data_IF_913798590759
#
_entry.id   IF_913798590759
#
_cell.length_a   1.000
_cell.length_b   1.000
_cell.length_c   1.000
_cell.angle_alpha   90.00
_cell.angle_beta   90.00
_cell.angle_gamma   90.00
#
_symmetry.space_group_name_H-M   'P 1'
#
loop_
_entity.id
_entity.type
_entity.pdbx_description
1 polymer ?
#
# COMPACT_ATOMS: atom_id res chain seq x y z
N UNK A 1 25.35 22.74 -0.68
CA UNK A 1 26.81 22.91 -0.88
C UNK A 1 26.55 23.32 -1.56
N UNK A 2 27.20 25.27 -1.85
CA UNK A 2 27.30 26.10 -2.28
C UNK A 2 28.21 26.45 -3.58
N UNK A 3 28.01 27.07 -4.78
CA UNK A 3 28.77 27.07 -5.31
C UNK A 3 29.20 28.25 -5.60
N UNK A 4 30.24 28.78 -5.86
CA UNK A 4 31.06 30.16 -5.63
C UNK A 4 31.97 30.38 -6.73
N UNK A 5 31.96 31.31 -7.19
CA UNK A 5 32.17 32.28 -8.53
C UNK A 5 33.83 32.47 -8.00
N UNK A 6 34.31 32.41 -9.31
CA UNK A 6 36.45 32.54 -9.53
C UNK A 6 36.48 34.23 -7.73
N UNK A 7 37.30 33.90 -7.23
CA UNK A 7 37.80 34.97 -5.87
C UNK A 7 37.78 36.30 -7.10
N UNK A 8 37.09 37.36 -6.65
CA UNK A 8 37.58 38.83 -6.82
C UNK A 8 38.29 38.71 -5.55
N UNK A 9 39.75 40.04 -6.30
CA UNK A 9 40.98 40.37 -5.28
C UNK A 9 40.73 40.56 -3.73
N UNK A 10 39.42 40.56 -3.76
CA UNK A 10 38.62 41.46 -2.34
C UNK A 10 38.44 40.16 -1.38
N UNK A 11 38.05 38.78 -1.39
CA UNK A 11 37.45 38.29 -0.30
C UNK A 11 38.70 36.63 -0.38
N UNK A 12 39.47 37.22 0.42
CA UNK A 12 40.34 36.37 0.85
C UNK A 12 39.86 35.46 2.19
N UNK A 13 40.03 34.37 2.14
CA UNK A 13 39.58 33.16 3.62
C UNK A 13 40.37 33.55 4.76
N UNK A 14 39.96 33.26 6.21
CA UNK A 14 40.56 33.46 6.80
C UNK A 14 42.17 32.72 7.31
N UNK A 15 41.84 31.43 6.73
CA UNK A 15 42.81 30.34 6.43
C UNK A 15 42.87 29.97 4.74
N UNK A 16 43.81 29.82 4.46
CA UNK A 16 44.35 28.66 2.64
C UNK A 16 45.42 27.57 2.89
N UNK A 17 45.10 26.24 3.00
CA UNK A 17 46.11 25.40 3.27
C UNK A 17 46.08 24.79 1.44
N UNK A 18 46.79 24.20 1.61
CA UNK A 18 46.70 23.20 0.29
C UNK A 18 46.35 21.76 0.68
N UNK A 19 45.70 20.40 -0.10
CA UNK A 19 44.95 19.71 0.46
C UNK A 19 46.72 18.37 0.84
N UNK A 20 47.34 18.59 1.08
CA UNK A 20 48.04 17.72 1.30
C UNK A 20 48.88 18.30 2.03
N UNK A 21 48.59 19.41 3.25
CA UNK A 21 49.06 19.81 4.36
C UNK A 21 49.09 18.46 5.30
N UNK A 22 50.24 18.84 6.33
CA UNK A 22 49.84 17.53 7.19
C UNK A 22 48.97 17.66 8.58
N UNK A 23 48.07 16.59 8.86
CA UNK A 23 46.77 17.19 9.51
C UNK A 23 46.95 17.82 11.29
N UNK A 24 48.07 17.89 11.18
CA UNK A 24 48.61 18.78 12.69
C UNK A 24 48.45 20.57 12.85
N UNK A 25 48.49 20.55 11.23
CA UNK A 25 48.98 21.91 10.63
C UNK A 25 48.05 22.03 10.28
N UNK A 26 47.13 21.62 9.89
CA UNK A 26 45.78 21.78 8.87
C UNK A 26 44.70 22.41 10.53
N UNK A 27 44.82 21.80 11.60
CA UNK A 27 43.98 21.57 12.95
C UNK A 27 44.64 22.94 13.58
N UNK A 28 45.96 23.46 13.43
CA UNK A 28 46.07 24.89 14.07
C UNK A 28 45.25 25.75 12.83
N UNK A 29 45.67 26.11 11.56
CA UNK A 29 45.28 26.69 11.02
C UNK A 29 43.51 26.77 10.90
N UNK A 30 43.00 25.59 11.62
CA UNK A 30 41.28 25.09 11.61
C UNK A 30 41.08 26.05 12.73
N UNK A 31 41.51 26.23 14.09
CA UNK A 31 41.80 27.08 15.04
C UNK A 31 41.66 28.50 14.97
N UNK A 32 40.25 28.86 15.27
CA UNK A 32 40.15 30.21 15.39
C UNK A 32 39.75 30.84 14.12
N UNK A 33 39.56 30.41 13.11
CA UNK A 33 39.40 30.69 11.51
C UNK A 33 37.51 29.82 11.14
N UNK A 34 36.77 31.33 11.12
CA UNK A 34 35.26 31.13 10.67
C UNK A 34 35.11 30.72 9.25
N UNK A 35 36.22 30.66 8.72
CA UNK A 35 36.25 30.25 6.64
C UNK A 35 37.63 29.38 6.55
N UNK A 36 37.53 27.97 6.20
CA UNK A 36 38.90 27.45 6.24
C UNK A 36 38.82 26.94 4.51
N UNK A 37 40.17 27.28 3.65
CA UNK A 37 39.55 26.71 2.33
C UNK A 37 41.18 25.66 2.77
N UNK A 38 40.43 24.48 1.57
CA UNK A 38 41.60 23.64 0.87
C UNK A 38 41.58 23.44 -0.20
N UNK A 39 42.80 23.71 -0.57
CA UNK A 39 43.44 23.79 -1.97
C UNK A 39 43.71 22.40 -2.45
N UNK A 40 43.05 21.77 -3.73
CA UNK A 40 43.39 20.43 -4.26
C UNK A 40 44.15 20.85 -5.63
N UNK A 41 45.92 20.39 -5.61
CA UNK A 41 46.72 20.58 -6.07
C UNK A 41 46.48 19.63 -8.02
N UNK A 42 45.58 18.37 -7.68
CA UNK A 42 45.47 17.95 -9.55
C UNK A 42 43.80 17.17 -8.57
N UNK A 43 43.28 16.95 -9.52
CA UNK A 43 42.25 16.62 -9.04
C UNK A 43 41.96 14.71 -8.68
N UNK A 44 43.04 14.29 -8.91
CA UNK A 44 43.54 12.94 -8.47
C UNK A 44 43.76 12.97 -6.59
N UNK A 45 44.45 13.85 -6.61
CA UNK A 45 44.62 14.25 -4.85
C UNK A 45 43.18 13.78 -3.79
N UNK A 46 43.10 13.04 -3.32
CA UNK A 46 42.16 12.68 -2.05
C UNK A 46 42.02 13.09 -1.29
N UNK A 47 43.34 13.43 -0.40
CA UNK A 47 43.86 14.20 0.74
C UNK A 47 42.68 15.77 1.27
N UNK A 48 42.54 16.11 0.34
CA UNK A 48 41.31 17.22 0.80
C UNK A 48 40.11 16.60 1.42
N UNK A 49 39.57 15.36 0.78
CA UNK A 49 38.21 15.06 1.34
C UNK A 49 38.55 14.37 2.52
N UNK A 50 39.61 13.75 2.93
CA UNK A 50 39.54 13.08 3.89
C UNK A 50 39.89 14.33 5.18
N UNK A 51 40.80 14.97 5.04
CA UNK A 51 41.05 16.28 5.70
C UNK A 51 39.69 16.80 6.77
N UNK A 52 38.59 17.00 5.26
CA UNK A 52 37.69 17.40 5.35
C UNK A 52 36.70 16.89 6.14
N UNK A 53 36.43 15.70 6.14
CA UNK A 53 35.80 14.54 7.37
C UNK A 53 36.40 15.23 8.66
N UNK A 54 37.77 14.70 8.85
CA UNK A 54 38.50 14.49 10.12
C UNK A 54 38.41 16.05 10.47
N UNK A 55 38.30 17.30 10.24
CA UNK A 55 38.00 18.15 10.56
C UNK A 55 36.26 18.27 11.08
N UNK A 56 35.35 17.65 10.45
CA UNK A 56 33.97 17.61 11.06
C UNK A 56 33.81 16.78 12.10
N UNK A 57 34.51 15.71 12.08
CA UNK A 57 34.58 14.37 13.20
C UNK A 57 35.43 15.25 14.60
N UNK A 58 36.11 15.95 14.39
CA UNK A 58 36.63 16.57 15.24
C UNK A 58 36.12 17.75 15.63
N UNK A 59 35.31 18.15 15.14
CA UNK A 59 34.06 19.54 15.52
C UNK A 59 33.99 20.79 15.81
N UNK A 60 35.06 20.87 13.91
CA UNK A 60 35.32 22.08 13.17
C UNK A 60 34.13 22.60 12.53
N UNK A 61 33.32 23.51 13.10
CA UNK A 61 31.71 24.06 12.51
C UNK A 61 31.85 25.24 11.56
N UNK A 62 33.05 25.92 11.38
CA UNK A 62 33.05 26.64 10.65
C UNK A 62 33.52 26.55 8.97
N UNK A 63 33.22 26.96 8.21
CA UNK A 63 33.07 27.05 6.44
C UNK A 63 33.97 26.04 6.30
N UNK A 64 33.79 25.29 5.17
CA UNK A 64 35.14 24.61 4.71
C UNK A 64 34.61 24.87 3.18
N UNK A 65 35.59 25.64 2.84
CA UNK A 65 35.56 26.05 1.15
C UNK A 65 36.84 24.82 0.70
N UNK A 66 36.22 24.49 -0.86
CA UNK A 66 36.88 23.71 -1.85
C UNK A 66 37.87 24.31 -3.30
N UNK A 67 39.09 24.32 -3.44
CA UNK A 67 39.21 25.17 -4.46
C UNK A 67 40.15 24.05 -5.45
N UNK A 68 40.58 24.96 -6.62
CA UNK A 68 41.98 23.96 -7.13
C UNK A 68 41.36 23.22 -8.63
N UNK A 69 42.04 22.48 -8.84
CA UNK A 69 41.85 21.07 -9.75
C UNK A 69 40.90 19.99 -9.19
N UNK A 70 39.53 20.69 -9.58
CA UNK A 70 38.09 19.73 -8.95
C UNK A 70 37.16 19.33 -10.17
N UNK A 71 37.05 18.25 -10.51
CA UNK A 71 35.79 18.12 -11.54
C UNK A 71 34.21 18.06 -10.98
N UNK A 72 33.64 18.70 -11.82
CA UNK A 72 31.99 18.15 -11.52
C UNK A 72 31.32 17.04 -10.60
N UNK A 73 31.95 15.81 -10.99
CA UNK A 73 31.55 14.21 -10.77
C UNK A 73 32.42 14.24 -8.80
N UNK A 74 33.26 15.42 -8.88
CA UNK A 74 33.70 15.04 -7.45
C UNK A 74 32.53 15.86 -5.85
N UNK A 75 31.94 16.82 -6.50
CA UNK A 75 30.90 17.88 -6.01
C UNK A 75 30.04 17.10 -5.17
N UNK A 76 29.56 16.16 -5.16
CA UNK A 76 28.76 15.19 -4.59
C UNK A 76 29.83 14.76 -3.04
N UNK A 77 31.41 14.68 -3.62
CA UNK A 77 32.46 13.40 -2.92
C UNK A 77 32.31 15.09 -1.56
N UNK A 78 32.97 16.07 -2.38
CA UNK A 78 33.07 17.01 -1.31
C UNK A 78 31.71 17.66 -0.39
N UNK A 79 30.49 17.64 -0.77
CA UNK A 79 29.47 18.01 0.27
C UNK A 79 29.59 16.36 1.14
N UNK A 80 29.70 15.06 1.04
CA UNK A 80 29.94 13.95 1.80
C UNK A 80 30.89 14.14 2.84
N UNK A 81 32.13 14.84 2.21
CA UNK A 81 33.42 14.92 3.23
C UNK A 81 33.20 16.36 4.23
N UNK A 82 32.26 17.09 4.17
CA UNK A 82 32.29 18.09 4.65
C UNK A 82 32.37 19.67 4.59
N UNK A 83 32.46 19.35 2.92
CA UNK A 83 32.47 21.03 2.40
C UNK A 83 31.32 21.60 2.26
N UNK A 84 31.05 22.68 2.77
CA UNK A 84 29.90 23.83 2.95
C UNK A 84 30.00 24.50 1.42
N UNK A 85 31.16 24.53 0.80
CA UNK A 85 31.24 25.73 -1.10
C UNK A 85 32.29 24.70 -1.33
N UNK A 86 32.16 24.74 -2.91
CA UNK A 86 33.13 24.45 -3.81
C UNK A 86 33.10 25.88 -4.53
N UNK A 87 34.46 26.71 -4.78
CA UNK A 87 34.67 27.53 -5.68
C UNK A 87 35.28 26.97 -6.82
N UNK A 88 34.70 27.80 -7.77
CA UNK A 88 34.64 27.12 -9.50
C UNK A 88 35.83 27.87 -10.14
N UNK A 89 36.39 27.19 -10.91
CA UNK A 89 37.64 27.71 -11.69
C UNK A 89 36.83 28.06 -12.87
N UNK A 90 37.58 30.01 -13.62
CA UNK A 90 37.33 30.30 -14.38
C UNK A 90 36.84 29.38 -16.09
N UNK A 91 35.43 29.56 -16.36
CA UNK A 91 35.44 28.60 -17.29
C UNK A 91 34.84 27.85 -16.80
N UNK A 92 34.15 27.36 -16.00
CA UNK A 92 32.96 26.07 -15.13
C UNK A 92 32.13 26.30 -15.75
N UNK A 93 31.24 25.61 -15.82
CA UNK A 93 29.80 25.57 -16.45
C UNK A 93 28.89 25.20 -14.95
N UNK A 94 28.67 25.45 -13.83
CA UNK A 94 27.72 25.93 -12.69
C UNK A 94 26.47 24.85 -12.91
N UNK A 95 25.93 24.30 -14.04
CA UNK A 95 25.15 23.34 -14.28
C UNK A 95 25.51 22.27 -14.19
N UNK A 96 26.58 21.78 -14.65
CA UNK A 96 27.19 20.26 -14.18
C UNK A 96 27.36 19.89 -13.28
N UNK A 97 27.81 20.88 -12.22
CA UNK A 97 28.03 21.67 -10.56
C UNK A 97 26.91 20.53 -9.58
N UNK A 98 25.61 21.47 -10.05
CA UNK A 98 24.48 21.48 -9.68
C UNK A 98 24.11 20.10 -9.90
N UNK A 99 23.84 19.52 -11.40
CA UNK A 99 23.92 18.03 -11.77
C UNK A 99 23.95 16.72 -10.43
N UNK A 100 25.30 16.97 -10.99
CA UNK A 100 26.49 15.71 -10.39
C UNK A 100 25.91 16.25 -8.35
N UNK A 101 25.55 17.33 -7.94
CA UNK A 101 25.08 17.56 -6.78
C UNK A 101 23.68 16.94 -6.68
N UNK A 102 22.76 16.26 -7.63
CA UNK A 102 21.66 15.76 -7.42
C UNK A 102 21.20 14.33 -7.94
N UNK A 103 22.26 13.68 -8.90
CA UNK A 103 22.30 12.63 -9.35
C UNK A 103 22.12 11.36 -8.57
N UNK A 104 22.52 11.58 -7.34
CA UNK A 104 21.89 10.72 -5.84
C UNK A 104 21.39 11.21 -4.64
N UNK A 105 20.13 10.85 -4.82
CA UNK A 105 19.64 11.29 -3.25
C UNK A 105 19.64 10.35 -2.17
N UNK A 106 19.80 9.24 -2.55
CA UNK A 106 19.78 7.85 -1.53
C UNK A 106 21.48 7.73 -0.86
N UNK A 107 21.79 7.40 -0.22
CA UNK A 107 22.78 6.92 0.47
C UNK A 107 22.66 5.73 1.78
N UNK A 108 24.07 4.87 1.16
CA UNK A 108 24.27 3.70 1.67
C UNK A 108 24.44 3.47 3.06
N UNK A 109 25.78 4.60 3.19
CA UNK A 109 26.62 4.84 4.90
C UNK A 109 25.96 6.31 5.08
N UNK A 110 26.18 6.71 6.39
CA UNK A 110 26.36 8.21 7.08
C UNK A 110 27.82 8.78 6.36
N UNK A 111 27.56 9.98 6.33
CA UNK A 111 29.02 10.78 6.12
C UNK A 111 28.43 12.46 6.96
N UNK A 112 29.70 13.10 6.80
CA UNK A 112 29.66 14.77 7.19
C UNK A 112 28.20 15.18 6.97
N UNK A 113 27.94 14.82 6.05
CA UNK A 113 26.36 15.60 5.50
C UNK A 113 25.47 15.47 6.52
N UNK A 114 24.57 15.58 6.33
CA UNK A 114 23.17 15.18 7.09
C UNK A 114 21.74 14.24 6.36
N UNK A 115 22.44 13.50 5.45
CA UNK A 115 22.09 12.61 4.49
C UNK A 115 21.40 11.10 4.85
N UNK A 116 20.23 10.86 5.22
CA UNK A 116 20.01 10.04 5.88
C UNK A 116 19.84 8.50 5.13
N UNK A 117 20.84 7.36 5.98
CA UNK A 117 20.89 5.96 5.00
C UNK A 117 20.00 5.19 5.03
N UNK A 118 19.70 4.86 3.70
CA UNK A 118 18.49 3.62 3.06
C UNK A 118 18.29 2.46 4.29
N UNK A 119 19.18 2.30 5.40
CA UNK A 119 18.46 1.10 5.74
C UNK A 119 17.87 2.01 7.04
N UNK A 120 18.17 3.11 7.90
CA UNK A 120 17.15 3.96 8.44
C UNK A 120 15.91 4.36 8.15
N UNK A 121 16.01 4.11 6.79
CA UNK A 121 14.29 4.81 5.98
C UNK A 121 13.68 3.60 5.86
N UNK A 122 14.61 2.39 5.64
CA UNK A 122 13.47 1.14 5.48
C UNK A 122 13.09 0.52 7.02
N UNK A 123 13.67 1.06 8.28
CA UNK A 123 13.07 1.06 9.64
C UNK A 123 12.08 1.75 9.98
N UNK A 124 11.58 2.90 9.30
CA UNK A 124 10.81 3.56 9.64
C UNK A 124 9.38 3.48 8.77
N UNK A 125 9.10 2.02 8.04
CA UNK A 125 8.02 1.99 7.24
C UNK A 125 7.57 1.23 8.54
N UNK A 126 5.80 1.77 8.77
CA UNK A 126 4.68 0.88 9.26
C UNK A 126 4.69 -0.23 8.66
N UNK A 127 4.59 -1.53 9.31
CA UNK A 127 4.00 -2.73 9.33
C UNK A 127 2.67 -2.53 8.67
N UNK A 128 1.89 -3.68 7.81
CA UNK A 128 0.37 -4.16 7.58
C UNK A 128 -0.06 -4.20 9.27
N UNK A 129 0.39 -4.76 9.51
CA UNK A 129 -0.38 -4.64 11.10
C UNK A 129 -0.44 -3.67 12.03
N UNK A 130 0.40 -3.12 11.70
CA UNK A 130 0.60 -1.64 12.56
C UNK A 130 -0.46 -0.77 12.10
N UNK A 131 -0.43 -0.29 10.60
CA UNK A 131 -1.54 0.08 9.99
C UNK A 131 -2.24 -0.05 10.26
N UNK A 132 -3.03 -1.75 9.70
CA UNK A 132 -4.51 -1.96 10.21
C UNK A 132 -4.94 -1.69 11.76
N UNK A 133 -3.88 -1.65 12.87
CA UNK A 133 -4.35 -1.57 14.04
C UNK A 133 -4.70 -0.26 14.28
N UNK A 134 -3.66 0.47 13.53
CA UNK A 134 -4.19 2.21 13.75
C UNK A 134 -5.12 2.58 13.04
N UNK A 135 -5.58 2.03 11.82
CA UNK A 135 -6.59 2.70 11.19
C UNK A 135 -8.06 2.19 11.88
N UNK A 136 -7.83 0.56 12.48
CA UNK A 136 -8.95 0.57 13.40
C UNK A 136 -9.58 0.81 14.85
N UNK A 137 -7.95 1.44 15.35
CA UNK A 137 -8.28 2.27 16.54
C UNK A 137 -8.93 3.45 16.41
N UNK A 138 -8.74 4.32 14.93
CA UNK A 138 -9.22 5.55 14.73
C UNK A 138 -10.96 5.85 14.04
N UNK A 139 -10.93 4.35 13.41
CA UNK A 139 -12.35 4.28 12.64
C UNK A 139 -13.48 3.30 12.91
N UNK A 140 -12.85 2.91 14.76
CA UNK A 140 -13.51 1.39 15.25
C UNK A 140 -15.06 1.79 15.29
N UNK A 141 -15.50 2.86 15.54
CA UNK A 141 -17.24 3.35 15.87
C UNK A 141 -17.69 4.23 14.14
N UNK A 142 -16.72 4.46 13.49
CA UNK A 142 -16.86 5.86 12.20
C UNK A 142 -18.11 4.77 11.34
N UNK A 143 -18.79 5.90 10.44
CA UNK A 143 -19.48 5.46 9.12
C UNK A 143 -18.98 4.80 8.41
N UNK A 144 -19.85 4.17 7.70
CA UNK A 144 -18.97 2.94 6.32
C UNK A 144 -18.38 4.29 5.62
N UNK A 145 -19.10 5.57 5.33
CA UNK A 145 -18.27 6.14 4.55
C UNK A 145 -17.18 6.75 4.88
N UNK A 146 -16.96 6.69 6.03
CA UNK A 146 -15.64 7.31 6.47
C UNK A 146 -14.70 6.27 6.69
N UNK A 147 -15.05 4.69 6.80
CA UNK A 147 -14.27 3.85 6.91
C UNK A 147 -13.62 4.11 5.79
N UNK A 148 -14.58 3.91 4.12
CA UNK A 148 -14.33 3.54 2.91
C UNK A 148 -13.38 4.57 2.30
N UNK A 149 -13.79 5.63 2.33
CA UNK A 149 -12.84 7.28 2.33
C UNK A 149 -11.65 7.18 3.00
N UNK A 150 -11.35 6.44 4.64
CA UNK A 150 -10.12 6.58 4.84
C UNK A 150 -9.16 5.23 3.81
N UNK A 151 -9.82 3.86 3.78
CA UNK A 151 -9.41 2.93 2.93
C UNK A 151 -8.88 3.57 1.71
N UNK A 152 -9.49 3.94 0.77
CA UNK A 152 -9.19 4.86 -0.23
C UNK A 152 -7.54 5.90 -0.29
N UNK A 153 -7.85 6.51 1.02
CA UNK A 153 -6.52 7.47 0.68
C UNK A 153 -5.04 6.70 1.72
N UNK A 154 -5.38 5.41 2.30
CA UNK A 154 -4.37 4.77 2.55
C UNK A 154 -4.05 3.48 1.69
N UNK A 155 -4.65 2.71 0.57
CA UNK A 155 -4.66 1.95 -0.34
C UNK A 155 -4.49 2.88 -1.86
N UNK A 156 -4.29 3.63 -2.54
CA UNK A 156 -4.46 4.44 -3.80
C UNK A 156 -3.86 3.12 -4.62
N UNK A 157 -5.01 2.59 -5.20
CA UNK A 157 -4.74 2.01 -6.30
C UNK A 157 -4.51 0.73 -6.04
N UNK A 158 -4.15 0.12 -4.90
CA UNK A 158 -4.37 -0.85 -4.32
C UNK A 158 -4.73 -1.28 -3.60
N UNK A 159 -6.52 -1.55 -3.21
CA UNK A 159 -7.75 -1.48 -2.93
C UNK A 159 -8.40 -2.71 -3.99
N UNK A 160 -8.92 -3.34 -3.37
CA UNK A 160 -10.39 -4.04 -4.54
C UNK A 160 -11.82 -4.28 -3.22
N UNK A 161 -12.52 -4.67 -3.73
CA UNK A 161 -14.09 -5.03 -2.96
C UNK A 161 -14.08 -6.40 -3.77
N UNK A 162 -14.33 -7.31 -2.82
CA UNK A 162 -15.03 -8.37 -3.31
C UNK A 162 -16.26 -8.90 -3.02
N UNK A 163 -16.95 -9.19 -3.92
CA UNK A 163 -18.57 -8.98 -3.98
C UNK A 163 -19.25 -10.11 -4.50
N UNK A 164 -20.18 -10.79 -3.54
CA UNK A 164 -20.89 -11.52 -4.57
C UNK A 164 -21.76 -11.57 -4.92
N UNK A 165 -22.43 -10.46 -4.67
CA UNK A 165 -23.80 -9.44 -5.66
C UNK A 165 -24.94 -10.35 -4.60
N UNK A 166 -24.89 -10.94 -3.41
CA UNK A 166 -26.00 -11.49 -2.85
C UNK A 166 -26.91 -10.20 -2.31
N UNK A 167 -28.18 -10.78 -1.17
CA UNK A 167 -28.88 -9.87 -1.22
C UNK A 167 -28.86 -8.15 -0.52
N UNK A 168 -27.60 -8.63 0.06
CA UNK A 168 -27.10 -6.90 0.80
C UNK A 168 -26.24 -6.52 0.22
N UNK A 169 -25.92 -7.03 -1.35
CA UNK A 169 -24.72 -6.47 -1.61
C UNK A 169 -24.35 -4.79 -2.03
N UNK A 170 -25.73 -4.65 -2.60
CA UNK A 170 -26.17 -2.90 -3.22
C UNK A 170 -25.88 -2.30 -2.48
N UNK A 171 -25.97 -2.05 -0.75
CA UNK A 171 -25.48 -1.22 0.37
C UNK A 171 -24.15 -0.95 -0.03
N UNK A 172 -23.25 -2.24 -0.20
CA UNK A 172 -21.92 -2.08 0.04
C UNK A 172 -21.00 -1.37 -1.42
N UNK A 173 -22.03 -2.18 -2.52
CA UNK A 173 -21.55 -1.57 -3.51
C UNK A 173 -21.91 -0.05 -4.01
N UNK A 174 -23.33 0.59 -3.65
CA UNK A 174 -23.58 1.58 -3.78
C UNK A 174 -22.67 2.78 -2.85
N UNK A 175 -22.31 2.34 -1.51
CA UNK A 175 -21.60 3.18 -1.02
C UNK A 175 -19.68 3.35 -1.53
N UNK A 176 -19.65 2.06 -2.20
CA UNK A 176 -18.10 1.87 -2.69
C UNK A 176 -18.16 3.35 -4.19
N UNK A 177 -19.59 2.89 -5.06
CA UNK A 177 -19.72 4.02 -6.52
C UNK A 177 -19.22 5.15 -5.53
N UNK A 178 -20.29 5.67 -4.78
CA UNK A 178 -19.67 7.25 -3.84
C UNK A 178 -18.77 7.32 -3.99
N UNK A 179 -17.54 6.99 -3.54
CA UNK A 179 -16.35 7.20 -3.16
C UNK A 179 -15.33 6.89 -4.63
N UNK A 180 -15.63 5.64 -4.96
CA UNK A 180 -14.97 6.02 -6.10
C UNK A 180 -15.25 4.64 -7.07
N UNK A 181 -16.11 5.01 -8.06
CA UNK A 181 -16.75 4.07 -9.12
C UNK A 181 -15.88 3.17 -10.05
N UNK A 182 -14.32 3.45 -10.07
CA UNK A 182 -13.39 2.44 -11.22
C UNK A 182 -12.85 1.58 -10.30
N UNK A 183 -13.22 1.67 -8.30
CA UNK A 183 -12.38 0.38 -7.65
C UNK A 183 -13.16 -0.83 -8.17
N UNK A 184 -12.10 -1.59 -8.46
CA UNK A 184 -12.05 -2.91 -8.59
C UNK A 184 -13.30 -3.64 -8.09
N UNK A 185 -14.43 -4.25 -8.49
CA UNK A 185 -14.93 -5.28 -7.88
C UNK A 185 -14.80 -6.69 -8.40
N UNK A 186 -14.18 -7.56 -7.48
CA UNK A 186 -14.18 -8.50 -7.71
C UNK A 186 -15.81 -9.26 -7.51
N UNK A 187 -15.87 -10.17 -8.74
CA UNK A 187 -16.72 -10.90 -8.38
C UNK A 187 -17.16 -12.75 -8.83
N UNK A 188 -16.29 -13.25 -8.30
CA UNK A 188 -16.12 -14.42 -8.28
C UNK A 188 -17.23 -15.95 -8.71
N UNK A 189 -17.40 -15.74 -10.41
CA UNK A 189 -17.87 -16.49 -11.21
C UNK A 189 -17.60 -18.03 -11.10
N UNK A 190 -18.55 -18.79 -10.29
CA UNK A 190 -18.50 -20.28 -9.85
C UNK A 190 -18.69 -20.99 -11.00
N UNK A 191 -19.14 -20.89 -11.79
CA UNK A 191 -20.60 -21.49 -12.92
C UNK A 191 -21.51 -22.35 -12.44
N UNK A 192 -21.87 -21.71 -11.22
CA UNK A 192 -22.53 -22.39 -10.48
C UNK A 192 -23.68 -21.14 -10.03
N UNK A 193 -24.19 -20.61 -10.46
CA UNK A 193 -24.92 -19.08 -9.39
C UNK A 193 -25.72 -19.30 -10.30
N UNK A 194 -27.14 -18.82 -9.16
CA UNK A 194 -28.37 -18.39 -10.03
C UNK A 194 -28.10 -17.34 -11.54
N UNK A 195 -29.12 -17.55 -12.43
CA UNK A 195 -29.17 -16.86 -13.60
C UNK A 195 -29.81 -15.57 -13.16
N UNK A 196 -30.72 -15.41 -11.81
CA UNK A 196 -31.09 -14.39 -11.28
C UNK A 196 -29.53 -13.61 -10.78
N UNK A 197 -28.66 -13.96 -9.85
CA UNK A 197 -27.41 -13.68 -9.33
C UNK A 197 -26.72 -13.01 -11.00
N UNK A 198 -26.29 -13.30 -11.79
CA UNK A 198 -25.74 -12.49 -12.98
C UNK A 198 -26.31 -11.54 -13.67
N UNK A 199 -27.95 -11.94 -13.92
CA UNK A 199 -28.59 -10.49 -13.89
C UNK A 199 -28.87 -9.37 -13.15
N UNK A 200 -28.67 -9.58 -12.22
CA UNK A 200 -28.99 -8.89 -10.66
C UNK A 200 -27.60 -7.83 -10.89
N UNK A 201 -25.95 -8.73 -10.95
CA UNK A 201 -24.85 -8.28 -11.07
C UNK A 201 -24.72 -7.40 -12.05
N UNK A 202 -25.09 -7.54 -13.47
CA UNK A 202 -25.08 -6.57 -14.27
C UNK A 202 -25.77 -5.30 -14.39
N UNK A 203 -27.14 -5.51 -13.86
CA UNK A 203 -27.80 -4.24 -13.79
C UNK A 203 -27.71 -3.87 -12.35
N UNK A 204 -27.49 -3.84 -11.44
CA UNK A 204 -26.26 -3.35 -10.14
C UNK A 204 -25.62 -2.70 -10.82
N UNK A 205 -24.44 -3.38 -11.08
CA UNK A 205 -23.65 -2.56 -11.97
C UNK A 205 -23.52 -1.28 -12.44
N UNK A 206 -24.36 -1.56 -13.73
CA UNK A 206 -24.94 -0.72 -14.68
C UNK A 206 -25.55 0.44 -13.68
N UNK A 207 -26.65 0.27 -12.87
CA UNK A 207 -27.24 1.66 -12.05
C UNK A 207 -26.46 1.99 -11.35
N UNK A 208 -25.54 1.36 -10.30
CA UNK A 208 -24.20 1.67 -9.79
C UNK A 208 -23.18 2.82 -10.27
N UNK A 209 -23.08 2.48 -11.48
CA UNK A 209 -22.18 2.72 -12.65
C UNK A 209 -20.81 2.80 -12.27
N UNK A 210 -20.54 1.70 -11.74
CA UNK A 210 -19.12 0.79 -11.42
C UNK A 210 -18.63 -0.22 -12.87
N UNK A 211 -17.42 0.52 -13.10
CA UNK A 211 -16.40 0.67 -14.43
C UNK A 211 -15.74 -0.47 -14.36
N UNK A 212 -15.52 -1.24 -13.21
CA UNK A 212 -14.47 -1.79 -13.16
C UNK A 212 -14.59 -3.53 -12.34
N UNK A 213 -16.18 -3.62 -12.81
CA UNK A 213 -15.99 -5.45 -12.08
C UNK A 213 -14.90 -6.67 -13.33
N UNK A 214 -14.56 -6.98 -11.99
CA UNK A 214 -13.58 -8.04 -12.59
C UNK A 214 -14.45 -9.33 -12.17
N UNK A 215 -14.51 -10.16 -13.34
CA UNK A 215 -14.83 -11.78 -13.26
C UNK A 215 -13.75 -12.92 -13.32
N UNK A 216 -14.01 -13.06 -11.87
CA UNK A 216 -12.84 -14.16 -11.70
C UNK A 216 -13.67 -15.49 -11.59
N UNK A 217 -12.91 -16.35 -12.96
CA UNK A 217 -13.03 -17.81 -12.93
C UNK A 217 -12.48 -18.45 -12.45
N UNK A 218 -12.87 -20.08 -11.82
CA UNK A 218 -11.82 -21.09 -11.99
C UNK A 218 -10.80 -21.52 -12.89
N UNK A 219 -9.85 -21.88 -12.86
CA UNK A 219 -9.02 -22.22 -13.90
C UNK A 219 -9.78 -23.27 -14.40
N UNK A 220 -9.21 -23.38 -15.95
CA UNK A 220 -9.83 -24.09 -17.12
C UNK A 220 -9.50 -25.66 -17.25
N UNK A 221 -7.76 -25.50 -16.94
CA UNK A 221 -7.76 -26.71 -16.86
C UNK A 221 -7.79 -27.83 -15.29
N UNK A 222 -7.70 -26.92 -14.70
CA UNK A 222 -8.30 -27.55 -12.91
C UNK A 222 -9.35 -27.77 -12.97
N UNK A 223 -9.82 -27.30 -13.57
CA UNK A 223 -11.43 -27.60 -13.58
C UNK A 223 -11.71 -28.65 -14.30
N UNK A 224 -11.45 -28.75 -15.64
CA UNK A 224 -11.33 -30.00 -16.67
C UNK A 224 -10.75 -31.28 -16.17
N UNK A 225 -9.64 -31.20 -14.85
CA UNK A 225 -8.88 -32.52 -14.60
C UNK A 225 -9.94 -32.86 -12.99
N UNK A 226 -10.48 -31.95 -12.39
CA UNK A 226 -11.03 -32.32 -11.12
C UNK A 226 -12.49 -32.19 -11.09
N UNK A 227 -13.03 -31.58 -11.60
CA UNK A 227 -14.89 -31.54 -12.37
C UNK A 227 -15.25 -31.58 -13.43
N UNK A 228 -14.50 -32.67 -14.06
CA UNK A 228 -15.10 -33.01 -15.68
C UNK A 228 -16.86 -32.58 -15.79
N UNK A 229 -17.43 -33.21 -14.94
CA UNK A 229 -18.75 -33.71 -15.21
C UNK A 229 -19.57 -32.02 -14.33
N UNK A 230 -18.86 -30.98 -13.95
CA UNK A 230 -19.57 -30.16 -13.29
C UNK A 230 -20.70 -30.45 -12.27
N UNK A 231 -20.20 -31.48 -11.68
CA UNK A 231 -21.11 -32.09 -10.24
C UNK A 231 -20.14 -32.93 -9.14
N UNK A 232 -18.89 -31.92 -9.05
CA UNK A 232 -17.98 -32.47 -7.64
C UNK A 232 -18.84 -31.63 -6.31
N UNK A 233 -19.60 -31.12 -6.32
CA UNK A 233 -20.58 -30.49 -5.11
C UNK A 233 -21.40 -31.08 -4.65
N UNK A 234 -21.80 -32.11 -5.30
CA UNK A 234 -22.30 -33.58 -5.02
C UNK A 234 -21.85 -34.73 -4.46
N UNK A 235 -20.32 -34.48 -4.82
CA UNK A 235 -19.91 -35.57 -3.82
C UNK A 235 -19.04 -34.97 -2.87
N UNK A 236 -17.90 -34.23 -3.16
CA UNK A 236 -17.42 -33.72 -2.35
C UNK A 236 -17.34 -31.38 -2.40
N UNK A 237 -18.20 -31.35 -1.66
CA UNK A 237 -18.28 -29.75 -1.40
C UNK A 237 -17.15 -28.68 -1.40
N UNK A 238 -16.59 -29.59 -0.53
CA UNK A 238 -15.46 -28.57 0.02
C UNK A 238 -14.01 -28.63 -1.30
N UNK A 239 -14.06 -29.97 -1.89
CA UNK A 239 -13.29 -29.51 -3.31
C UNK A 239 -13.82 -28.97 -4.06
N UNK A 240 -15.36 -28.79 -4.14
CA UNK A 240 -15.98 -27.98 -5.03
C UNK A 240 -15.44 -26.36 -4.87
N UNK A 241 -15.71 -26.56 -3.30
CA UNK A 241 -15.49 -24.74 -3.32
C UNK A 241 -13.87 -24.16 -3.12
N UNK A 242 -12.62 -24.95 -3.11
CA UNK A 242 -11.91 -25.17 -2.77
C UNK A 242 -11.37 -24.55 -4.42
N UNK A 243 -11.79 -25.47 -5.52
CA UNK A 243 -11.82 -25.39 -7.23
C UNK A 243 -12.08 -24.15 -7.45
N UNK A 244 -13.35 -24.08 -7.27
CA UNK A 244 -14.01 -22.78 -7.72
C UNK A 244 -14.22 -21.25 -7.11
N UNK A 245 -13.82 -21.67 -5.64
CA UNK A 245 -13.89 -20.36 -4.65
C UNK A 245 -12.42 -19.93 -4.32
N UNK A 246 -12.05 -20.73 -3.32
CA UNK A 246 -10.81 -20.51 -2.68
C UNK A 246 -9.47 -20.06 -3.57
N UNK A 247 -9.23 -21.09 -4.89
CA UNK A 247 -7.54 -21.04 -5.89
C UNK A 247 -7.73 -19.74 -6.05
N UNK A 248 -9.23 -19.44 -6.92
CA UNK A 248 -9.24 -18.56 -8.39
C UNK A 248 -9.46 -17.02 -7.24
N UNK A 249 -9.99 -16.91 -6.48
CA UNK A 249 -10.11 -15.79 -5.30
C UNK A 249 -8.33 -15.90 -5.00
N UNK A 250 -7.62 -16.58 -4.39
CA UNK A 250 -7.01 -16.58 -4.21
C UNK A 250 -5.54 -15.32 -5.20
N UNK A 251 -5.90 -16.56 -6.44
CA UNK A 251 -5.07 -15.61 -7.92
C UNK A 251 -5.18 -14.02 -7.79
N UNK A 252 -6.74 -14.10 -7.94
CA UNK A 252 -7.17 -12.27 -8.39
C UNK A 252 -6.84 -11.40 -7.29
N UNK A 253 -7.21 -11.71 -5.63
CA UNK A 253 -6.51 -11.49 -4.73
C UNK A 253 -5.58 -10.64 -4.56
N UNK A 254 -4.26 -11.65 -4.99
CA UNK A 254 -3.28 -11.68 -4.82
C UNK A 254 -2.62 -9.98 -5.30
N UNK A 255 -3.29 -9.14 -6.42
CA UNK A 255 -2.56 -8.06 -6.83
C UNK A 255 -2.83 -6.92 -5.55
N UNK A 256 -3.70 -7.27 -4.78
CA UNK A 256 -4.10 -6.26 -3.83
C UNK A 256 -4.06 -6.16 -2.45
N UNK A 257 -3.09 -5.02 -1.88
CA UNK A 257 -2.82 -4.71 -0.71
C UNK A 257 -4.20 -5.29 0.24
N UNK A 258 -5.04 -4.38 0.25
CA UNK A 258 -6.54 -4.30 0.37
C UNK A 258 -7.22 -4.80 0.26
N UNK A 259 -8.65 -5.16 0.71
CA UNK A 259 -9.73 -5.70 -0.13
C UNK A 259 -11.07 -5.75 1.01
N UNK A 260 -12.02 -4.78 0.34
CA UNK A 260 -13.00 -4.48 1.33
C UNK A 260 -14.01 -5.57 1.09
N UNK A 261 -15.10 -5.73 2.16
CA UNK A 261 -15.85 -7.16 2.36
C UNK A 261 -17.23 -6.47 2.86
N UNK A 262 -18.06 -7.34 2.85
CA UNK A 262 -19.34 -6.96 3.07
C UNK A 262 -19.81 -7.75 4.73
N UNK A 263 -18.66 -8.09 5.23
CA UNK A 263 -18.97 -8.55 6.77
C UNK A 263 -19.38 -7.98 7.39
N UNK A 264 -20.21 -7.75 8.10
CA UNK A 264 -21.15 -7.42 9.69
C UNK A 264 -20.78 -8.16 10.62
N UNK A 265 -21.18 -7.83 11.74
CA UNK A 265 -21.17 -8.38 13.24
C UNK A 265 -22.12 -8.62 13.53
N UNK A 266 -23.32 -8.72 12.87
CA UNK A 266 -24.67 -9.02 13.09
C UNK A 266 -25.11 -10.78 12.55
N UNK A 267 -24.62 -11.20 11.46
CA UNK A 267 -24.40 -11.99 10.18
C UNK A 267 -23.81 -13.13 10.63
N UNK A 268 -23.52 -13.71 12.09
CA UNK A 268 -22.94 -14.32 12.72
C UNK A 268 -22.45 -14.03 14.45
N UNK A 269 -22.49 -15.19 15.33
CA UNK A 269 -22.29 -15.21 16.57
C UNK A 269 -20.64 -14.98 17.08
N UNK A 270 -20.15 -15.80 16.02
CA UNK A 270 -18.80 -15.46 16.07
C UNK A 270 -18.08 -13.99 15.40
N UNK A 271 -18.74 -13.21 15.04
CA UNK A 271 -18.13 -12.11 14.33
C UNK A 271 -18.67 -11.03 15.26
N UNK A 272 -18.91 -10.90 16.21
CA UNK A 272 -19.41 -9.71 17.53
C UNK A 272 -18.06 -8.69 17.28
N UNK A 273 -16.75 -9.39 17.38
CA UNK A 273 -15.44 -9.11 17.76
C UNK A 273 -15.03 -7.78 16.28
N UNK A 274 -15.66 -8.08 15.10
CA UNK A 274 -15.56 -8.09 13.70
C UNK A 274 -14.68 -6.33 13.53
N UNK A 275 -13.48 -6.44 13.78
CA UNK A 275 -12.40 -5.00 13.59
C UNK A 275 -12.86 -4.48 11.71
N UNK A 276 -13.19 -3.26 12.14
CA UNK A 276 -13.55 -2.16 11.06
C UNK A 276 -12.26 -2.68 9.97
N UNK A 277 -11.07 -2.54 10.61
CA UNK A 277 -9.36 -2.68 9.66
C UNK A 277 -8.79 -4.06 10.39
N UNK A 278 -8.77 -5.25 9.62
CA UNK A 278 -7.92 -6.82 10.43
C UNK A 278 -7.12 -6.54 9.00
N UNK A 279 -6.15 -7.40 9.89
CA UNK A 279 -4.80 -8.32 8.92
C UNK A 279 -5.27 -9.91 8.84
N UNK A 280 -6.18 -9.97 7.38
CA UNK A 280 -5.60 -11.71 7.31
C UNK A 280 -4.80 -11.98 5.65
N UNK A 281 -4.23 -13.25 6.17
CA UNK A 281 -3.65 -13.72 4.74
C UNK A 281 -2.55 -12.75 4.37
N UNK A 282 -1.90 -11.64 4.73
CA UNK A 282 -1.15 -10.90 4.56
C UNK A 282 -2.02 -9.63 4.03
N UNK A 283 -3.33 -9.22 4.05
CA UNK A 283 -3.46 -8.38 3.08
C UNK A 283 -4.87 -7.62 4.56
N UNK A 284 -4.86 -6.47 4.15
CA UNK A 284 -5.63 -5.44 4.86
C UNK A 284 -7.12 -5.91 4.31
N UNK A 285 -8.15 -6.85 5.55
CA UNK A 285 -9.77 -6.61 5.14
C UNK A 285 -10.22 -5.53 5.79
N UNK A 286 -10.90 -4.47 4.80
CA UNK A 286 -11.97 -3.58 5.11
C UNK A 286 -13.43 -3.82 5.71
N UNK A 287 -13.45 -3.40 6.45
CA UNK A 287 -15.07 -3.84 6.64
C UNK A 287 -16.22 -2.80 7.09
N UNK A 288 -16.13 -2.23 6.44
CA UNK A 288 -17.47 -0.75 5.95
C UNK A 288 -18.24 -1.08 6.51
N UNK A 289 -19.34 -1.93 6.48
CA UNK A 289 -20.60 -2.43 7.32
C UNK A 289 -20.47 -2.84 8.48
N UNK A 290 -19.63 -3.00 9.32
CA UNK A 290 -19.38 -4.25 10.23
C UNK A 290 -20.13 -3.38 11.69
N UNK A 291 -20.52 -1.96 11.77
CA UNK A 291 -20.92 -1.22 12.80
C UNK A 291 -22.55 -1.50 12.22
N UNK A 292 -22.94 -1.58 11.13
CA UNK A 292 -24.26 -1.97 10.72
C UNK A 292 -25.26 -2.94 11.29
N UNK A 293 -26.12 -2.43 11.28
CA UNK A 293 -27.15 -3.93 12.40
C UNK A 293 -28.07 -3.51 10.82
N UNK A 294 -29.40 -4.77 10.82
CA UNK A 294 -30.01 -4.93 9.67
C UNK A 294 -31.41 -4.27 9.43
N UNK A 295 -31.70 -3.63 10.67
CA UNK A 295 -32.59 -2.18 9.94
C UNK A 295 -31.84 -1.00 9.42
N UNK A 296 -30.41 -1.02 9.54
CA UNK A 296 -29.97 0.54 9.12
C UNK A 296 -29.14 0.32 7.71
N UNK A 297 -29.66 -1.19 7.40
CA UNK A 297 -29.09 -2.06 6.27
C UNK A 297 -30.65 -1.62 5.28
N UNK A 298 -31.44 -1.88 5.55
CA UNK A 298 -33.26 -1.85 5.37
C UNK A 298 -33.18 -0.57 4.79
N UNK A 299 -33.24 0.15 5.97
CA UNK A 299 -33.43 1.79 5.54
C UNK A 299 -32.40 2.59 4.23
N UNK A 300 -31.05 1.87 4.29
CA UNK A 300 -30.37 2.42 3.28
C UNK A 300 -30.68 1.79 1.81
N UNK A 301 -31.50 0.51 1.68
CA UNK A 301 -31.98 0.23 0.47
C UNK A 301 -33.47 1.30 0.12
N UNK A 302 -34.08 1.18 1.11
CA UNK A 302 -35.32 2.49 0.96
C UNK A 302 -34.60 3.68 0.55
N UNK A 303 -33.86 4.46 1.58
CA UNK A 303 -33.06 5.75 0.71
C UNK A 303 -32.52 5.93 -0.02
N UNK A 304 -31.95 5.05 -0.91
CA UNK A 304 -31.18 4.96 -1.93
C UNK A 304 -31.84 4.70 -3.28
N UNK A 305 -33.26 4.11 -3.16
CA UNK A 305 -34.45 3.06 -3.73
C UNK A 305 -33.59 1.52 -4.43
N UNK A 306 -32.57 1.13 -3.75
CA UNK A 306 -31.65 0.06 -4.33
C UNK A 306 -32.27 -1.27 -4.52
N UNK A 307 -32.33 -1.77 -5.57
CA UNK A 307 -33.00 -3.11 -5.92
C UNK A 307 -32.63 -4.07 -5.18
N UNK A 308 -33.59 -4.34 -4.50
CA UNK A 308 -33.45 -6.17 -4.06
C UNK A 308 -32.63 -7.34 -4.82
N UNK A 309 -32.39 -8.21 -4.44
CA UNK A 309 -31.96 -9.23 -5.25
C UNK A 309 -33.21 -9.97 -5.45
N UNK A 310 -33.32 -10.55 -6.94
CA UNK A 310 -35.22 -11.16 -7.47
C UNK A 310 -35.06 -12.28 -6.86
N UNK A 311 -33.81 -12.99 -5.85
CA UNK A 311 -34.69 -14.09 -4.88
C UNK A 311 -34.65 -14.16 -3.76
N UNK A 312 -34.92 -13.10 -3.10
CA UNK A 312 -34.91 -12.38 -1.78
C UNK A 312 -36.40 -12.41 -1.35
N UNK A 313 -37.51 -11.73 -2.55
CA UNK A 313 -39.44 -12.31 -2.51
C UNK A 313 -39.12 -13.70 -2.37
N UNK A 314 -38.44 -14.71 -3.15
CA UNK A 314 -38.66 -16.08 -3.47
C UNK A 314 -38.25 -16.54 -1.89
N UNK A 315 -37.95 -15.84 -0.72
CA UNK A 315 -37.67 -16.61 0.25
C UNK A 315 -35.73 -17.20 -0.19
N UNK A 316 -35.20 -16.83 -0.43
CA UNK A 316 -33.98 -17.00 -0.14
C UNK A 316 -32.87 -15.84 -0.07
N UNK A 317 -32.82 -16.15 1.86
CA UNK A 317 -32.42 -15.43 2.82
C UNK A 317 -30.77 -14.94 2.70
N UNK A 318 -29.82 -16.36 2.02
CA UNK A 318 -28.72 -16.56 1.61
C UNK A 318 -28.53 -17.12 0.86
N UNK A 319 -27.67 -16.21 -0.63
CA UNK A 319 -27.84 -16.54 -1.67
C UNK A 319 -26.03 -16.79 -1.87
N UNK A 320 -26.22 -18.21 -2.77
CA UNK A 320 -24.68 -18.78 -2.85
C UNK A 320 -24.94 -19.29 -4.76
N UNK A 321 -23.79 -20.58 -4.58
CA UNK A 321 -24.45 -21.10 -5.38
C UNK A 321 -25.90 -21.99 -5.49
N UNK A 322 -26.35 -21.90 -7.10
CA UNK A 322 -27.91 -22.75 -7.18
C UNK A 322 -28.02 -23.99 -6.41
N UNK A 323 -26.61 -24.46 -6.56
CA UNK A 323 -26.81 -26.27 -6.04
C UNK A 323 -26.82 -26.55 -4.74
N UNK A 324 -26.25 -25.50 -3.59
CA UNK A 324 -26.12 -25.77 -2.56
C UNK A 324 -26.76 -24.67 -1.83
N UNK A 325 -27.90 -23.95 -2.67
CA UNK A 325 -28.81 -22.89 -2.07
C UNK A 325 -30.23 -23.30 -1.71
N UNK A 326 -30.92 -23.03 -0.74
CA UNK A 326 -32.71 -23.22 -0.76
C UNK A 326 -33.20 -21.87 -0.13
N UNK A 327 -34.32 -21.87 -0.74
CA UNK A 327 -35.14 -20.95 0.18
C UNK A 327 -35.23 -21.80 1.71
N UNK A 328 -35.86 -20.38 2.59
CA UNK A 328 -35.66 -20.64 4.22
C UNK A 328 -37.33 -20.61 4.17
N UNK A 329 -37.94 -21.75 5.54
CA UNK A 329 -39.09 -21.35 6.02
C UNK A 329 -39.37 -20.07 7.03
N UNK A 330 -40.58 -19.65 6.98
CA UNK A 330 -40.83 -18.86 8.28
C UNK A 330 -39.92 -18.84 9.67
N UNK A 331 -39.59 -18.50 9.94
CA UNK A 331 -38.69 -18.21 11.22
C UNK A 331 -37.43 -19.58 11.10
N UNK A 332 -37.35 -20.06 9.93
CA UNK A 332 -35.57 -20.92 9.98
C UNK A 332 -34.63 -19.37 9.90
N UNK A 333 -33.50 -19.76 10.12
CA UNK A 333 -32.42 -18.75 10.58
C UNK A 333 -32.07 -18.27 8.76
N UNK A 334 -31.68 -17.39 8.54
CA UNK A 334 -31.08 -17.13 7.65
C UNK A 334 -30.29 -17.51 6.65
N UNK A 335 -29.38 -18.26 7.11
CA UNK A 335 -28.43 -18.78 6.78
C UNK A 335 -28.86 -20.57 6.44
N UNK A 336 -29.69 -20.86 7.52
CA UNK A 336 -30.23 -22.55 7.07
C UNK A 336 -30.44 -22.63 5.96
N UNK A 337 -30.35 -22.43 4.48
CA UNK A 337 -30.68 -22.02 3.28
C UNK A 337 -29.09 -22.83 2.41
N UNK A 338 -28.51 -22.47 3.52
CA UNK A 338 -26.99 -22.94 2.77
C UNK A 338 -26.52 -24.15 3.47
N UNK A 339 -26.08 -25.03 2.32
CA UNK A 339 -25.17 -26.08 2.23
C UNK A 339 -26.44 -27.80 3.39
N UNK A 340 -27.57 -27.01 3.00
CA UNK A 340 -28.49 -27.52 3.55
C UNK A 340 -28.77 -29.24 3.62
N UNK A 341 -28.67 -30.24 4.69
CA UNK A 341 -28.60 -31.74 4.53
C UNK A 341 -27.28 -31.70 4.40
N UNK A 342 -25.84 -31.12 5.19
CA UNK A 342 -24.99 -31.29 5.07
C UNK A 342 -23.74 -30.87 6.16
N UNK A 343 -22.76 -30.85 6.86
CA UNK A 343 -22.15 -30.23 8.32
C UNK A 343 -21.55 -29.35 8.12
N UNK A 344 -21.65 -28.27 6.55
CA UNK A 344 -20.66 -26.94 6.63
C UNK A 344 -21.60 -26.46 7.17
N UNK A 345 -20.72 -25.35 7.40
CA UNK A 345 -21.26 -24.02 8.54
C UNK A 345 -20.43 -23.30 7.72
N UNK A 346 -19.47 -22.52 7.44
CA UNK A 346 -19.28 -21.45 6.59
C UNK A 346 -18.05 -21.77 5.30
N UNK A 347 -18.20 -20.76 4.52
CA UNK A 347 -17.20 -20.84 2.96
C UNK A 347 -15.75 -20.63 3.49
N UNK A 348 -14.66 -21.80 3.03
CA UNK A 348 -13.31 -21.46 2.92
C UNK A 348 -12.92 -20.14 2.38
N UNK A 349 -13.58 -19.50 1.67
CA UNK A 349 -13.20 -17.78 1.23
C UNK A 349 -13.05 -16.75 2.77
N UNK A 350 -13.59 -17.29 3.91
CA UNK A 350 -13.40 -16.59 5.27
C UNK A 350 -12.38 -17.07 5.88
N UNK A 351 -11.93 -17.97 6.00
CA UNK A 351 -11.40 -18.83 6.76
C UNK A 351 -9.89 -18.63 7.62
N UNK A 352 -9.15 -17.76 6.60
CA UNK A 352 -7.80 -17.16 6.26
C UNK A 352 -7.32 -18.90 5.71
N UNK A 353 -5.82 -18.82 5.49
CA UNK A 353 -5.56 -19.65 4.93
C UNK A 353 -5.04 -20.95 5.53
N UNK A 354 -5.95 -21.91 5.28
CA UNK A 354 -5.97 -23.82 5.82
C UNK A 354 -4.17 -23.19 6.20
N UNK A 355 -4.03 -23.73 7.35
CA UNK A 355 -2.58 -24.30 7.69
C UNK A 355 -2.41 -25.64 6.88
N UNK A 356 -1.32 -25.55 6.05
CA UNK A 356 -1.27 -26.70 5.38
C UNK A 356 -0.79 -27.87 5.89
#
# INVERSE_FOLDING_TARGET
MRLLDPLPETDEPDAAIPGDTPLAEVEAAAKGANRLTIRFGAFRDGRGFSLASILRERGYGGELIATGDLLPDQARHLKRSGFDAVRLNPGADPAEWRAMLAVIDTVYQPAADAAVPVWRRRAAVETLEQKAARLDAQYRDADPEAILAAAHREFPGRIAQLSSFGAEAAVSLHLLAQVDPATPVLFLDTGQHFLQTLSYRDELANRLGLTNVKIVLPDVAERASEDPKDNLWRTDPDACCDLRKVRPLARAAAAYEALITGRKRYQATTRQRLAVFEVLDGQVRVNPLANLDADEVEARFEAHDLPAHPLADQGYASIGCWPCTRAVRSGEDARAGRWSGTDKVECGIHLGARAA
#
